data_IF_896949504318
#
_entry.id   IF_896949504318
#
_cell.length_a   1.000
_cell.length_b   1.000
_cell.length_c   1.000
_cell.angle_alpha   90.00
_cell.angle_beta   90.00
_cell.angle_gamma   90.00
#
_symmetry.space_group_name_H-M   'P 1'
#
loop_
_entity.id
_entity.type
_entity.pdbx_description
1 polymer ?
#
# COMPACT_ATOMS: atom_id res chain seq x y z
N UNK A 1 14.18 -2.50 15.64
CA UNK A 1 13.31 -2.26 14.58
C UNK A 1 12.12 -2.89 14.55
N UNK A 2 10.73 -2.63 14.96
CA UNK A 2 9.93 -3.42 15.09
C UNK A 2 9.61 -4.29 13.88
N UNK A 3 9.99 -5.22 13.60
CA UNK A 3 9.59 -6.43 12.36
C UNK A 3 8.09 -6.59 12.53
N UNK A 4 7.37 -6.40 11.78
CA UNK A 4 5.81 -6.30 11.34
C UNK A 4 5.07 -5.01 11.57
N UNK A 5 5.23 -3.83 11.20
CA UNK A 5 4.69 -2.72 11.18
C UNK A 5 3.35 -2.48 9.83
N UNK A 6 2.43 -2.11 10.18
CA UNK A 6 1.77 -1.77 9.01
C UNK A 6 1.08 -0.30 9.02
N UNK A 7 1.31 -0.55 7.29
CA UNK A 7 1.30 1.13 6.67
C UNK A 7 0.02 0.90 6.18
N UNK A 8 -0.41 1.81 6.05
CA UNK A 8 -1.92 2.38 5.56
C UNK A 8 -1.58 3.51 4.89
N UNK A 9 -1.54 3.27 3.54
CA UNK A 9 -1.88 4.58 2.11
C UNK A 9 -3.31 4.75 2.01
N UNK A 10 -3.40 5.97 2.04
CA UNK A 10 -4.74 6.95 1.44
C UNK A 10 -4.58 7.65 0.49
N UNK A 11 -4.80 7.10 -1.08
CA UNK A 11 -4.51 7.89 -2.35
C UNK A 11 -5.95 8.33 -3.08
N UNK A 12 -5.94 9.46 -3.25
CA UNK A 12 -7.52 9.76 -3.87
C UNK A 12 -6.87 9.63 -5.63
N UNK A 13 -5.32 9.36 -5.99
CA UNK A 13 -5.11 9.46 -7.50
C UNK A 13 -5.13 7.84 -8.19
N UNK A 14 -5.27 7.40 -9.38
CA UNK A 14 -5.93 6.85 -10.20
C UNK A 14 -4.41 5.87 -10.42
N UNK A 15 -3.26 6.41 -10.28
CA UNK A 15 -2.38 5.84 -10.40
C UNK A 15 -1.45 5.06 -8.87
N UNK A 16 -2.22 5.62 -7.68
CA UNK A 16 -1.70 4.91 -6.60
C UNK A 16 -1.49 3.67 -6.33
N UNK A 17 -1.90 2.99 -7.32
CA UNK A 17 -2.04 1.42 -7.02
C UNK A 17 -0.79 1.08 -7.82
N UNK A 18 -0.41 1.62 -9.21
CA UNK A 18 1.09 1.30 -9.73
C UNK A 18 1.63 1.68 -9.12
N UNK A 19 2.17 2.75 -8.29
CA UNK A 19 2.98 3.44 -7.54
C UNK A 19 3.02 2.47 -6.61
N UNK A 20 2.36 1.88 -5.64
CA UNK A 20 1.94 0.87 -4.55
C UNK A 20 2.30 -0.85 -4.76
N UNK A 21 2.03 -1.25 -5.71
CA UNK A 21 3.25 -2.20 -6.67
C UNK A 21 4.15 -2.31 -7.41
N UNK A 22 4.63 -1.13 -7.43
CA UNK A 22 6.27 -0.87 -7.74
C UNK A 22 6.85 -1.27 -6.70
N UNK A 23 6.75 -0.30 -5.67
CA UNK A 23 7.54 0.07 -4.27
C UNK A 23 7.24 -1.62 -3.44
N UNK A 24 6.30 -1.99 -2.96
CA UNK A 24 6.27 -3.31 -3.03
C UNK A 24 7.49 -4.09 -3.60
N UNK A 25 7.31 -4.41 -4.64
CA UNK A 25 8.49 -5.10 -5.46
C UNK A 25 9.63 -4.67 -5.28
N UNK A 26 10.10 -3.54 -5.17
CA UNK A 26 11.41 -3.28 -4.44
C UNK A 26 11.63 -2.79 -3.35
N UNK A 27 10.94 -3.06 -2.21
CA UNK A 27 11.12 -2.78 -0.89
C UNK A 27 11.11 -4.28 -0.23
N UNK A 28 9.91 -5.21 -0.61
CA UNK A 28 10.14 -6.39 -0.11
C UNK A 28 8.43 -6.75 0.83
N UNK A 29 8.04 -5.78 1.11
CA UNK A 29 6.72 -4.97 1.09
C UNK A 29 5.90 -5.97 0.83
N UNK A 30 4.98 -6.08 1.68
CA UNK A 30 3.67 -7.40 1.38
C UNK A 30 2.43 -6.47 1.34
N UNK A 31 1.51 -6.76 0.39
CA UNK A 31 -0.03 -6.15 0.61
C UNK A 31 -0.86 -6.34 1.37
N UNK A 32 -1.44 -6.21 2.01
CA UNK A 32 -2.41 -7.23 2.95
C UNK A 32 -3.48 -6.87 2.56
N UNK A 33 -4.41 -5.44 2.35
CA UNK A 33 -5.56 -5.41 1.61
C UNK A 33 -5.34 -3.97 0.84
N UNK A 34 -6.68 -3.79 0.00
CA UNK A 34 -6.73 -2.38 -0.82
C UNK A 34 -8.21 -2.12 -0.68
N UNK A 35 -8.49 -0.84 -0.47
CA UNK A 35 -9.69 -0.71 -0.27
C UNK A 35 -10.15 0.38 -1.30
N UNK A 36 -11.35 0.75 -2.36
CA UNK A 36 -11.70 1.64 -3.16
C UNK A 36 -12.84 1.98 -2.93
N UNK A 37 -12.78 3.13 -2.39
CA UNK A 37 -14.08 4.08 -1.96
C UNK A 37 -14.07 5.42 -2.63
N UNK A 38 -15.01 5.21 -3.56
CA UNK A 38 -15.33 5.97 -4.98
C UNK A 38 -13.66 6.25 -5.36
N UNK A 39 -13.16 7.94 -5.17
CA UNK A 39 -12.15 8.32 -5.24
C UNK A 39 -10.88 7.88 -4.90
N UNK A 40 -11.21 7.59 -3.40
CA UNK A 40 -10.05 7.43 -2.82
C UNK A 40 -9.56 5.59 -2.36
N UNK A 41 -8.19 4.99 -2.91
CA UNK A 41 -7.82 4.32 -2.70
C UNK A 41 -7.31 4.24 -1.10
N UNK A 42 -7.29 3.19 -0.45
CA UNK A 42 -6.60 2.73 0.58
C UNK A 42 -5.91 1.39 0.81
N UNK A 43 -4.76 1.45 0.97
CA UNK A 43 -4.45 0.71 0.75
C UNK A 43 -3.16 0.03 2.14
N UNK A 44 -3.03 -0.96 2.61
CA UNK A 44 -2.61 -1.62 3.77
C UNK A 44 -1.17 -2.43 3.45
N UNK A 45 -0.19 -2.19 3.38
CA UNK A 45 0.59 -2.90 3.46
C UNK A 45 1.46 -3.32 4.69
N UNK A 46 1.66 -4.63 4.96
CA UNK A 46 3.04 -5.09 5.98
C UNK A 46 4.47 -4.92 5.44
N UNK A 47 5.19 -4.13 6.33
CA UNK A 47 6.73 -3.81 6.17
C UNK A 47 7.38 -5.37 6.98
N UNK A 48 7.92 -5.94 6.04
CA UNK A 48 8.95 -7.12 6.24
C UNK A 48 9.54 -7.03 7.62
#
# INVERSE_FOLDING_TARGET
MASGGVIKVVANDPDALENIDAWTKKSGDRILRIENEGDTCIIYLKKK
#
